data_IF_976105151709
#
_entry.id   IF_976105151709
#
_cell.length_a   1.000
_cell.length_b   1.000
_cell.length_c   1.000
_cell.angle_alpha   90.00
_cell.angle_beta   90.00
_cell.angle_gamma   90.00
#
_symmetry.space_group_name_H-M   'P 1'
#
loop_
_entity.id
_entity.type
_entity.pdbx_description
1 polymer ?
#
# COMPACT_ATOMS: atom_id res chain seq x y z
N UNK A 1 22.62 -23.35 -28.93
CA UNK A 1 21.79 -23.46 -29.91
C UNK A 1 20.78 -22.88 -29.23
N UNK A 2 19.97 -22.17 -28.67
CA UNK A 2 18.49 -21.95 -27.98
C UNK A 2 17.51 -22.56 -28.22
N UNK A 3 16.57 -23.51 -28.13
CA UNK A 3 15.53 -23.79 -28.88
C UNK A 3 14.81 -22.55 -28.76
N UNK A 4 14.34 -21.62 -29.03
CA UNK A 4 13.32 -20.80 -28.98
C UNK A 4 11.54 -21.82 -29.62
N UNK A 5 10.89 -22.61 -28.73
CA UNK A 5 10.07 -23.28 -28.32
C UNK A 5 8.80 -21.95 -28.79
N UNK A 6 7.78 -22.17 -29.39
CA UNK A 6 7.07 -21.58 -29.65
C UNK A 6 5.74 -21.40 -28.95
N UNK A 7 5.11 -20.62 -27.81
CA UNK A 7 4.21 -20.51 -27.40
C UNK A 7 2.72 -21.72 -27.59
N UNK A 8 3.08 -22.09 -28.65
CA UNK A 8 1.73 -22.57 -29.79
C UNK A 8 2.54 -24.51 -29.44
N UNK A 9 3.70 -24.45 -29.02
CA UNK A 9 4.62 -26.02 -29.08
C UNK A 9 4.52 -26.39 -27.70
N UNK A 10 4.05 -25.74 -27.08
CA UNK A 10 4.15 -26.05 -25.29
C UNK A 10 2.82 -27.30 -25.05
N UNK A 11 3.20 -28.45 -24.57
CA UNK A 11 2.30 -29.39 -24.19
C UNK A 11 1.82 -28.36 -23.01
N UNK A 12 0.64 -29.17 -22.56
CA UNK A 12 -0.36 -28.90 -21.23
C UNK A 12 0.31 -29.05 -19.90
N UNK A 13 1.20 -30.13 -20.22
CA UNK A 13 2.10 -30.83 -19.04
C UNK A 13 3.28 -29.66 -18.82
N UNK A 14 3.71 -29.12 -19.79
CA UNK A 14 4.90 -27.97 -20.03
C UNK A 14 4.65 -26.84 -19.64
N UNK A 15 2.71 -26.27 -19.82
CA UNK A 15 2.52 -25.30 -19.17
C UNK A 15 2.21 -25.27 -17.15
N UNK A 16 1.75 -26.40 -17.14
CA UNK A 16 1.56 -27.29 -15.80
C UNK A 16 2.84 -26.90 -14.96
N UNK A 17 4.07 -27.26 -15.76
CA UNK A 17 5.67 -27.08 -14.98
C UNK A 17 6.05 -26.17 -14.48
N UNK A 18 5.65 -25.11 -15.91
CA UNK A 18 5.88 -23.68 -15.83
C UNK A 18 5.04 -22.82 -14.76
N UNK A 19 3.96 -23.07 -14.79
CA UNK A 19 2.88 -22.61 -13.68
C UNK A 19 2.75 -22.99 -12.13
N UNK A 20 3.85 -23.98 -12.06
CA UNK A 20 4.13 -24.48 -10.65
C UNK A 20 5.23 -23.97 -10.46
N UNK A 21 6.25 -23.33 -11.30
CA UNK A 21 7.54 -22.66 -10.98
C UNK A 21 6.68 -20.87 -10.74
N UNK A 22 5.85 -20.41 -11.37
CA UNK A 22 5.25 -19.05 -10.75
C UNK A 22 5.05 -18.81 -10.21
N UNK A 23 3.89 -19.60 -8.85
CA UNK A 23 2.71 -19.57 -8.23
C UNK A 23 4.05 -18.74 -6.92
N UNK A 24 5.51 -18.59 -6.72
CA UNK A 24 5.49 -18.56 -5.41
C UNK A 24 6.13 -17.04 -5.61
N UNK A 25 5.78 -16.64 -6.26
CA UNK A 25 5.94 -14.65 -6.09
C UNK A 25 4.48 -14.05 -6.16
N UNK A 26 4.99 -13.95 -4.53
CA UNK A 26 3.76 -13.60 -4.03
C UNK A 26 3.57 -11.68 -4.17
N UNK A 27 3.02 -11.17 -5.24
CA UNK A 27 2.84 -9.81 -5.80
C UNK A 27 1.95 -8.84 -5.04
N UNK A 28 1.30 -9.49 -4.08
CA UNK A 28 0.67 -8.91 -2.98
C UNK A 28 1.15 -8.92 -1.72
N UNK A 29 2.17 -9.34 -1.02
CA UNK A 29 2.82 -9.37 0.21
C UNK A 29 3.76 -9.19 -0.10
N UNK A 30 4.47 -9.81 -0.68
CA UNK A 30 5.92 -9.27 -1.59
C UNK A 30 6.37 -8.73 -3.03
N UNK A 31 5.65 -7.92 -3.44
CA UNK A 31 6.20 -7.15 -4.69
C UNK A 31 7.05 -6.60 -4.41
N UNK A 32 8.32 -7.01 -5.48
CA UNK A 32 9.69 -6.89 -6.02
C UNK A 32 10.12 -5.16 -5.90
N UNK A 33 9.30 -4.39 -5.91
CA UNK A 33 9.39 -3.35 -6.02
C UNK A 33 8.93 -2.15 -4.95
N UNK A 34 8.65 -2.46 -3.81
CA UNK A 34 8.18 -1.00 -2.92
C UNK A 34 9.30 -1.38 -1.65
N UNK A 35 10.49 -2.26 -1.63
CA UNK A 35 11.92 -2.26 -0.87
C UNK A 35 12.54 -1.31 -1.25
N UNK A 36 12.99 -0.19 -1.85
CA UNK A 36 14.25 0.47 -2.65
C UNK A 36 14.40 1.46 -1.87
N UNK A 37 13.61 2.51 -1.00
CA UNK A 37 13.89 3.56 -1.01
C UNK A 37 14.45 3.87 0.64
N UNK A 38 15.26 4.58 1.60
CA UNK A 38 15.68 5.00 2.39
C UNK A 38 14.54 6.38 2.81
N UNK A 39 13.29 6.21 2.73
CA UNK A 39 12.16 7.56 2.68
C UNK A 39 10.75 6.62 2.76
N UNK A 40 10.26 6.90 3.95
CA UNK A 40 8.46 6.13 3.78
C UNK A 40 7.87 7.16 3.19
N UNK A 41 6.88 5.68 2.64
CA UNK A 41 5.93 6.47 1.69
C UNK A 41 4.79 7.21 2.52
N UNK A 42 4.67 7.14 3.06
CA UNK A 42 3.94 8.87 3.85
C UNK A 42 4.73 10.23 3.67
N UNK A 43 6.03 10.39 3.57
CA UNK A 43 6.71 11.41 3.43
C UNK A 43 7.10 11.43 1.81
N UNK A 44 7.05 10.11 0.97
CA UNK A 44 6.41 10.62 0.12
C UNK A 44 5.34 11.13 -0.50
N UNK A 45 4.00 10.53 -0.21
CA UNK A 45 2.96 11.07 -0.12
C UNK A 45 2.72 12.89 0.17
N UNK A 46 3.09 13.47 1.14
CA UNK A 46 3.25 14.72 1.91
C UNK A 46 4.20 15.21 1.06
N UNK A 47 5.51 15.06 0.42
CA UNK A 47 5.98 15.91 -0.70
C UNK A 47 5.26 16.31 -1.92
N UNK A 48 4.36 15.23 -2.84
CA UNK A 48 3.51 15.08 -3.63
C UNK A 48 2.52 16.32 -3.42
N UNK A 49 1.45 16.10 -1.68
CA UNK A 49 0.23 16.53 -1.81
C UNK A 49 0.16 18.12 -1.52
N UNK A 50 -0.38 18.50 -2.12
CA UNK A 50 -1.03 19.89 -1.81
C UNK A 50 -1.13 20.36 0.23
N UNK A 51 -1.31 21.05 0.91
CA UNK A 51 -1.95 20.68 2.54
C UNK A 51 -2.94 20.77 2.67
N UNK A 52 -4.20 21.32 1.71
CA UNK A 52 -5.54 20.72 1.78
C UNK A 52 -5.83 19.35 1.36
N UNK A 53 -4.87 18.83 0.51
CA UNK A 53 -5.20 17.34 0.23
C UNK A 53 -4.34 16.24 1.23
N UNK A 54 -2.83 16.52 1.30
CA UNK A 54 -2.31 15.73 2.70
C UNK A 54 -3.69 15.76 4.15
N UNK A 55 -4.29 17.16 4.24
CA UNK A 55 -4.88 17.03 5.76
C UNK A 55 -6.37 15.92 5.03
N UNK A 56 -6.72 16.34 4.01
CA UNK A 56 -7.94 15.25 3.40
C UNK A 56 -7.27 13.73 3.26
N UNK A 57 -6.43 13.58 2.64
CA UNK A 57 -6.10 12.08 2.83
C UNK A 57 -5.94 11.80 4.32
N UNK A 58 -5.10 12.24 5.27
CA UNK A 58 -5.27 11.52 6.93
C UNK A 58 -6.58 11.49 7.30
N UNK A 59 -7.07 12.34 7.03
CA UNK A 59 -9.00 12.34 7.62
C UNK A 59 -9.35 11.39 6.82
N UNK A 60 -9.22 10.58 5.81
CA UNK A 60 -9.90 10.08 5.02
C UNK A 60 -9.45 8.69 5.28
N UNK A 61 -7.67 8.36 5.76
CA UNK A 61 -7.52 7.28 6.15
C UNK A 61 -7.85 6.89 7.74
N UNK A 62 -7.64 8.03 8.55
CA UNK A 62 -8.37 8.00 10.16
C UNK A 62 -10.27 7.22 10.22
N UNK A 63 -10.83 7.74 9.13
CA UNK A 63 -12.09 7.33 8.87
C UNK A 63 -12.57 5.98 8.52
N UNK A 64 -11.40 5.44 7.40
CA UNK A 64 -11.28 4.32 6.66
C UNK A 64 -11.00 3.25 7.91
N UNK A 65 -10.40 3.38 8.74
CA UNK A 65 -10.03 2.19 9.87
C UNK A 65 -11.30 2.18 10.97
N UNK A 66 -11.66 3.49 11.13
CA UNK A 66 -13.03 3.60 12.39
C UNK A 66 -13.80 3.09 11.94
N UNK A 67 -14.29 3.28 10.47
CA UNK A 67 -15.25 2.29 9.32
C UNK A 67 -14.99 0.77 9.41
N UNK A 68 -13.81 0.34 9.54
CA UNK A 68 -13.35 -0.93 9.26
C UNK A 68 -13.57 -1.83 10.30
N UNK A 69 -13.15 -1.21 11.15
CA UNK A 69 -13.25 -2.01 12.90
C UNK A 69 -13.49 -2.89 13.22
N UNK A 70 -15.33 -2.49 12.72
CA UNK A 70 -16.51 -3.58 12.42
C UNK A 70 -16.33 -4.84 12.17
N UNK A 71 -16.04 -4.79 10.62
CA UNK A 71 -16.32 -5.48 9.70
C UNK A 71 -15.16 -6.62 9.50
N UNK A 72 -13.97 -6.78 9.74
CA UNK A 72 -12.46 -7.33 9.45
C UNK A 72 -11.96 -8.25 10.69
N UNK A 73 -12.92 -8.14 11.68
CA UNK A 73 -12.30 -9.02 13.00
C UNK A 73 -10.79 -8.08 13.68
N UNK A 74 -10.50 -7.49 13.52
CA UNK A 74 -9.26 -6.77 13.32
C UNK A 74 -9.59 -5.40 14.43
N UNK A 75 -10.73 -5.39 15.19
CA UNK A 75 -10.96 -3.91 15.40
C UNK A 75 -9.89 -3.04 16.27
N UNK A 76 -9.00 -4.09 17.37
CA UNK A 76 -8.16 -2.87 18.42
C UNK A 76 -7.18 -2.51 17.01
N UNK A 77 -6.81 -3.22 16.11
CA UNK A 77 -5.42 -2.74 15.13
C UNK A 77 -6.37 -1.53 14.33
N UNK A 78 -7.42 -1.63 13.61
CA UNK A 78 -8.00 -0.54 12.68
C UNK A 78 -7.76 0.54 13.91
N UNK A 79 -8.41 0.60 15.80
CA UNK A 79 -8.54 1.80 16.21
C UNK A 79 -6.85 2.17 15.78
N UNK A 80 -6.06 1.60 16.62
CA UNK A 80 -4.58 1.80 16.48
C UNK A 80 -4.10 2.84 15.20
N UNK A 81 -4.86 1.58 14.33
CA UNK A 81 -4.06 2.88 12.90
C UNK A 81 -4.93 4.09 12.67
N UNK A 82 -6.08 3.88 12.83
CA UNK A 82 -7.45 5.32 13.11
C UNK A 82 -6.34 6.63 13.97
N UNK A 83 -5.70 5.98 14.95
CA UNK A 83 -5.18 6.81 16.40
C UNK A 83 -4.09 7.32 15.35
N UNK A 84 -3.05 6.80 15.06
CA UNK A 84 -1.55 7.00 13.96
C UNK A 84 -2.35 7.87 13.22
N UNK A 85 -3.13 7.75 12.51
CA UNK A 85 -3.44 9.06 11.39
C UNK A 85 -4.31 10.02 11.84
N UNK A 86 -4.68 10.10 12.79
CA UNK A 86 -5.26 11.00 14.10
C UNK A 86 -3.99 12.10 14.55
N UNK A 87 -3.21 11.51 14.72
CA UNK A 87 -1.80 11.72 15.76
C UNK A 87 -1.20 12.41 14.49
N UNK A 88 -0.87 12.15 13.17
CA UNK A 88 -0.11 12.42 12.11
C UNK A 88 -0.93 13.97 11.75
N UNK A 89 -1.58 13.94 11.37
CA UNK A 89 -2.76 14.91 10.99
C UNK A 89 -3.06 16.19 11.89
N UNK A 90 -2.15 15.78 13.61
CA UNK A 90 -2.40 16.72 14.58
C UNK A 90 -1.13 17.87 14.60
N UNK A 91 0.06 16.76 14.71
CA UNK A 91 1.42 17.22 14.32
C UNK A 91 1.68 18.16 13.07
N UNK A 92 0.76 17.74 11.89
CA UNK A 92 0.83 18.45 10.92
C UNK A 92 0.27 19.78 10.94
N UNK A 93 -0.92 19.74 11.51
CA UNK A 93 -1.58 21.07 11.50
C UNK A 93 -1.17 21.94 12.74
N UNK A 94 -0.47 21.38 13.65
CA UNK A 94 0.76 22.10 14.27
C UNK A 94 1.63 23.01 14.28
N UNK A 95 2.17 22.03 13.30
CA UNK A 95 3.79 22.67 11.92
C UNK A 95 2.59 23.50 11.15
N UNK A 96 2.02 23.61 11.11
CA UNK A 96 1.12 24.26 9.45
C UNK A 96 -0.10 24.98 9.83
N UNK A 97 -0.07 25.91 11.32
CA UNK A 97 -1.21 26.76 11.30
C UNK A 97 -2.29 27.18 10.28
N UNK A 98 -0.66 27.89 9.19
CA UNK A 98 -0.90 29.05 8.32
C UNK A 98 -2.26 28.31 7.09
N UNK A 99 -1.92 27.09 7.16
CA UNK A 99 -2.91 26.84 5.86
C UNK A 99 -4.52 25.84 6.81
N UNK A 100 -4.32 26.11 8.23
CA UNK A 100 -6.18 26.44 8.41
C UNK A 100 -6.49 28.05 8.51
N UNK A 101 -7.51 27.80 7.93
CA UNK A 101 -8.30 28.93 7.25
C UNK A 101 -8.37 30.02 8.77
#
# INVERSE_FOLDING_TARGET
MSLHKSINDATPEEWDELVKNTYDVDIVNKPPHYNKGGIECIDAIESMLTPEEFIGYLRGNSLKYRWRMRYKGKAIEDCKKSDWYDNKLLEYIENNQDVLG
#
